data_IF_910663293172
#
_entry.id   IF_910663293172
#
_cell.length_a   1.000
_cell.length_b   1.000
_cell.length_c   1.000
_cell.angle_alpha   90.00
_cell.angle_beta   90.00
_cell.angle_gamma   90.00
#
_symmetry.space_group_name_H-M   'P 1'
#
loop_
_entity.id
_entity.type
_entity.pdbx_description
1 polymer ?
#
# COMPACT_ATOMS: atom_id res chain seq x y z
N UNK A 1 -14.00 -10.16 0.42
CA UNK A 1 -14.23 -9.11 -0.06
C UNK A 1 -14.28 -7.88 0.91
N UNK A 2 -12.94 -6.95 1.50
CA UNK A 2 -13.36 -6.23 2.63
C UNK A 2 -13.64 -5.14 2.07
N UNK A 3 -14.91 -4.08 2.27
CA UNK A 3 -15.24 -3.03 2.51
C UNK A 3 -14.31 -2.15 3.31
N UNK A 4 -13.74 -0.99 2.43
CA UNK A 4 -12.90 0.13 3.19
C UNK A 4 -13.63 1.26 3.58
N UNK A 5 -14.68 1.28 4.22
CA UNK A 5 -15.34 2.49 4.93
C UNK A 5 -15.26 3.84 5.09
N UNK A 6 -14.05 3.92 5.75
CA UNK A 6 -13.46 4.81 6.21
C UNK A 6 -13.33 6.00 4.52
N UNK A 7 -12.77 7.30 4.61
CA UNK A 7 -12.58 7.96 3.73
C UNK A 7 -11.29 7.67 3.56
N UNK A 8 -10.78 8.41 2.22
CA UNK A 8 -9.03 8.33 1.89
C UNK A 8 -8.80 9.63 2.42
N UNK A 9 -7.78 9.95 2.80
CA UNK A 9 -7.42 10.83 3.36
C UNK A 9 -5.77 10.54 3.25
N UNK A 10 -5.16 11.46 2.79
CA UNK A 10 -3.34 11.46 2.72
C UNK A 10 -2.73 11.26 4.47
N UNK A 11 -1.68 10.28 4.50
CA UNK A 11 -1.11 10.31 5.58
C UNK A 11 -2.34 9.03 6.85
N UNK A 12 -3.47 8.98 6.50
CA UNK A 12 -4.46 8.57 7.11
C UNK A 12 -4.98 7.02 6.47
N UNK A 13 -4.10 6.44 5.32
CA UNK A 13 -4.00 4.95 5.33
C UNK A 13 -4.82 3.94 5.76
N UNK A 14 -3.70 4.04 6.97
CA UNK A 14 -3.74 3.44 8.52
C UNK A 14 -4.95 2.97 8.78
N UNK A 15 -6.07 4.15 9.01
CA UNK A 15 -7.46 3.96 9.79
C UNK A 15 -7.89 3.11 8.49
N UNK A 16 -7.90 2.80 7.52
CA UNK A 16 -8.67 2.13 6.37
C UNK A 16 -8.41 0.82 6.25
N UNK A 17 -6.85 0.35 6.49
CA UNK A 17 -6.53 -0.82 6.47
C UNK A 17 -5.93 -1.68 7.55
N UNK A 18 -5.69 -1.03 8.38
CA UNK A 18 -4.79 -1.67 9.84
C UNK A 18 -6.32 -2.24 10.61
N UNK A 19 -7.46 -1.95 10.99
CA UNK A 19 -8.50 -3.06 11.14
C UNK A 19 -8.90 -4.48 10.88
N UNK A 20 -8.42 -4.37 9.54
CA UNK A 20 -8.63 -5.57 8.71
C UNK A 20 -7.33 -6.18 8.61
N UNK A 21 -6.28 -5.72 8.78
CA UNK A 21 -5.12 -6.46 9.35
C UNK A 21 -4.96 -6.69 10.59
N UNK A 22 -5.56 -6.40 11.59
CA UNK A 22 -5.50 -6.94 12.83
C UNK A 22 -6.72 -8.00 12.99
N UNK A 23 -7.81 -8.45 12.64
CA UNK A 23 -8.22 -9.18 12.42
C UNK A 23 -7.86 -10.09 11.77
N UNK A 24 -7.20 -10.15 10.51
CA UNK A 24 -6.20 -11.26 9.83
C UNK A 24 -5.12 -11.92 11.32
N UNK A 25 -3.97 -11.45 12.21
CA UNK A 25 -3.51 -11.39 12.66
C UNK A 25 -3.96 -12.22 14.10
N UNK A 26 -5.58 -11.82 14.26
CA UNK A 26 -6.14 -12.53 15.56
C UNK A 26 -6.98 -13.59 15.35
N UNK A 27 -7.01 -13.75 14.19
CA UNK A 27 -7.52 -15.37 13.19
C UNK A 27 -6.31 -15.90 13.35
N UNK A 28 -5.09 -15.74 13.15
CA UNK A 28 -3.95 -16.65 12.53
C UNK A 28 -3.76 -16.89 14.07
N UNK A 29 -4.08 -15.93 14.83
CA UNK A 29 -3.47 -16.29 16.55
C UNK A 29 -4.27 -17.53 17.40
N UNK A 30 -5.86 -17.68 16.81
CA UNK A 30 -6.95 -18.34 17.09
C UNK A 30 -6.58 -19.76 16.80
N UNK A 31 -6.65 -19.40 15.37
CA UNK A 31 -6.70 -21.29 14.79
C UNK A 31 -5.15 -21.49 14.68
N UNK A 32 -4.28 -21.15 14.32
CA UNK A 32 -2.69 -21.58 13.96
C UNK A 32 -1.37 -20.91 14.74
N UNK A 33 -1.57 -20.99 16.21
CA UNK A 33 -0.58 -20.05 17.40
C UNK A 33 0.47 -20.42 17.58
N UNK A 34 1.14 -21.43 16.53
CA UNK A 34 2.45 -21.96 16.42
C UNK A 34 2.67 -21.25 14.70
N UNK A 35 1.86 -21.01 13.89
CA UNK A 35 2.53 -20.43 13.02
C UNK A 35 2.31 -18.74 13.12
N UNK A 36 2.31 -18.11 14.46
CA UNK A 36 2.27 -16.29 14.56
C UNK A 36 4.03 -16.06 14.40
N UNK A 37 4.04 -15.11 13.16
CA UNK A 37 4.99 -14.60 13.07
C UNK A 37 5.53 -13.25 13.77
N UNK A 38 7.01 -13.87 14.30
CA UNK A 38 7.59 -13.25 15.58
C UNK A 38 7.74 -11.86 15.03
N UNK A 39 8.01 -11.10 13.89
CA UNK A 39 7.97 -10.13 12.99
C UNK A 39 6.77 -9.83 11.60
N UNK A 40 6.38 -8.82 11.17
CA UNK A 40 5.87 -8.54 10.22
C UNK A 40 6.40 -7.11 9.45
N UNK A 41 7.04 -7.97 8.23
CA UNK A 41 7.10 -6.87 6.90
C UNK A 41 6.00 -6.14 6.62
N UNK A 42 5.66 -4.87 6.25
CA UNK A 42 4.58 -4.43 6.11
C UNK A 42 4.73 -3.72 4.94
N UNK A 43 3.95 -2.94 3.85
CA UNK A 43 4.33 -2.78 2.79
C UNK A 43 3.72 -1.66 3.23
N UNK A 44 4.41 -0.16 3.47
CA UNK A 44 4.19 0.97 3.63
C UNK A 44 5.12 1.39 4.85
N UNK A 45 4.82 2.56 5.52
CA UNK A 45 5.87 3.13 5.90
C UNK A 45 5.31 2.95 7.76
N UNK A 46 6.30 2.60 8.56
CA UNK A 46 6.76 3.25 9.86
C UNK A 46 6.91 4.44 10.18
N UNK A 47 7.96 4.88 11.28
CA UNK A 47 8.01 5.96 11.57
C UNK A 47 8.33 6.86 10.63
N UNK A 48 9.01 6.66 9.13
CA UNK A 48 9.00 7.74 7.95
C UNK A 48 7.58 7.86 7.42
N UNK A 49 7.19 9.02 8.52
CA UNK A 49 5.43 9.46 7.76
C UNK A 49 4.97 10.72 8.18
N UNK A 50 3.86 11.12 8.07
CA UNK A 50 3.70 12.50 8.42
C UNK A 50 3.32 12.96 9.47
N UNK A 51 3.22 12.24 10.78
CA UNK A 51 3.28 12.08 11.78
C UNK A 51 3.94 11.20 12.93
N UNK A 52 5.19 10.86 12.24
CA UNK A 52 5.79 9.57 12.74
C UNK A 52 5.19 8.37 12.95
N UNK A 53 3.60 7.74 12.47
CA UNK A 53 2.81 6.92 13.14
C UNK A 53 2.13 6.30 11.54
N UNK A 54 2.71 5.39 11.10
CA UNK A 54 2.74 4.79 9.66
C UNK A 54 2.10 3.90 10.14
N UNK A 55 1.08 3.10 8.68
CA UNK A 55 0.37 1.80 8.68
C UNK A 55 1.88 0.70 9.35
N UNK A 56 2.81 0.63 9.45
CA UNK A 56 3.37 -0.34 10.24
C UNK A 56 3.49 0.05 11.87
N UNK A 57 3.54 1.15 12.18
CA UNK A 57 3.24 1.64 13.71
C UNK A 57 2.16 1.42 14.00
N UNK A 58 1.13 1.88 13.68
CA UNK A 58 -0.20 1.26 13.70
C UNK A 58 -0.47 0.25 13.89
N UNK A 59 -0.26 -1.10 13.09
CA UNK A 59 -0.59 -2.66 13.53
C UNK A 59 0.36 -3.09 14.54
N UNK A 60 1.25 -2.31 14.41
CA UNK A 60 2.58 -2.76 15.65
C UNK A 60 2.30 -2.67 16.87
N UNK A 61 1.45 -1.36 17.11
CA UNK A 61 0.85 -1.11 18.46
C UNK A 61 -0.37 -1.99 19.03
N UNK A 62 -0.98 -2.26 18.14
CA UNK A 62 -2.20 -2.95 18.32
C UNK A 62 -2.18 -4.35 18.26
N UNK A 63 -0.81 -4.91 17.75
CA UNK A 63 -0.74 -6.26 17.67
C UNK A 63 -0.41 -6.82 18.48
N UNK A 64 0.72 -5.50 19.26
CA UNK A 64 2.05 -5.91 20.36
C UNK A 64 3.05 -6.31 19.34
N UNK A 65 3.10 -6.79 18.25
CA UNK A 65 3.88 -7.84 17.34
C UNK A 65 5.44 -6.81 16.92
N UNK A 66 7.27 -6.90 16.71
CA UNK A 66 7.71 -6.26 16.31
C UNK A 66 7.06 -6.18 14.50
N UNK A 67 7.35 -4.92 14.24
CA UNK A 67 6.76 -4.32 12.74
C UNK A 67 7.24 -3.73 12.42
N UNK A 68 8.27 -3.65 10.92
CA UNK A 68 8.89 -3.00 10.17
C UNK A 68 7.81 -2.56 8.64
N UNK A 69 8.34 -1.19 8.44
CA UNK A 69 7.60 -0.50 7.48
C UNK A 69 8.95 -0.59 5.96
N UNK A 70 8.20 -1.38 5.08
CA UNK A 70 9.19 -0.98 3.95
C UNK A 70 7.79 -0.84 3.01
N UNK A 71 8.73 0.67 2.13
CA UNK A 71 7.95 1.26 1.54
C UNK A 71 8.89 0.90 0.13
N UNK A 72 8.11 1.45 -1.20
CA UNK A 72 8.59 1.06 -2.34
C UNK A 72 8.95 2.55 -3.12
N UNK A 73 8.73 3.65 -2.26
CA UNK A 73 8.71 5.14 -3.00
C UNK A 73 8.68 5.92 -1.61
N UNK A 74 9.95 7.17 -1.81
CA UNK A 74 10.15 7.80 -0.35
C UNK A 74 9.19 8.53 -0.34
N UNK A 75 8.79 8.32 1.17
CA UNK A 75 7.65 9.53 1.39
C UNK A 75 8.03 11.05 1.39
N UNK A 76 7.68 12.30 1.18
CA UNK A 76 8.32 13.52 1.52
C UNK A 76 8.25 13.91 2.21
N UNK A 77 8.41 13.71 3.70
CA UNK A 77 8.25 14.62 4.90
C UNK A 77 10.07 14.69 6.14
N UNK A 78 9.16 15.55 6.80
CA UNK A 78 10.69 16.72 7.26
C UNK A 78 11.70 16.85 6.69
N UNK A 79 11.29 17.41 5.11
CA UNK A 79 12.49 17.84 4.13
C UNK A 79 13.26 16.80 3.22
N UNK A 80 13.00 15.58 3.55
CA UNK A 80 13.22 14.20 2.47
C UNK A 80 12.45 14.82 1.66
N UNK A 81 13.62 14.81 0.42
CA UNK A 81 12.92 15.17 -0.77
C UNK A 81 13.66 14.13 -2.39
N UNK A 82 12.68 13.74 -2.88
CA UNK A 82 13.32 12.77 -4.43
C UNK A 82 14.26 13.80 -4.71
N UNK A 83 15.09 14.40 -4.75
CA UNK A 83 16.16 15.51 -5.76
C UNK A 83 17.25 14.63 -6.21
N UNK A 84 17.97 15.68 -6.99
CA UNK A 84 19.62 15.59 -7.09
C UNK A 84 20.25 15.07 -6.30
N UNK A 85 20.88 15.47 -5.13
CA UNK A 85 21.15 14.72 -3.93
C UNK A 85 20.95 13.36 -3.46
N UNK A 86 19.14 13.27 -3.69
CA UNK A 86 18.76 11.97 -3.14
C UNK A 86 19.23 10.55 -4.16
N UNK A 87 18.91 11.24 -5.90
CA UNK A 87 19.67 10.47 -6.51
C UNK A 87 20.87 9.63 -6.96
N UNK A 88 21.64 10.96 -6.07
CA UNK A 88 23.26 10.69 -6.62
C UNK A 88 23.71 9.80 -5.39
N UNK A 89 22.83 9.97 -4.09
CA UNK A 89 23.15 8.51 -3.05
C UNK A 89 22.80 6.92 -3.36
N UNK A 90 21.50 7.54 -4.21
CA UNK A 90 20.62 5.78 -5.03
C UNK A 90 21.78 5.39 -5.63
N UNK A 91 22.55 6.11 -6.81
CA UNK A 91 23.38 5.79 -7.58
C UNK A 91 24.51 5.05 -6.71
N UNK A 92 25.16 5.59 -5.98
CA UNK A 92 26.36 5.22 -4.93
C UNK A 92 25.93 3.49 -4.19
N UNK A 93 24.73 3.33 -4.47
CA UNK A 93 24.50 2.09 -4.18
C UNK A 93 24.74 0.76 -4.83
N UNK A 94 26.26 0.11 -4.68
CA UNK A 94 26.62 -0.46 -5.72
C UNK A 94 25.76 -2.13 -5.75
N UNK A 95 26.12 -2.55 -4.41
CA UNK A 95 25.51 -4.17 -4.06
C UNK A 95 24.04 -4.15 -3.40
N UNK A 96 23.93 -5.48 -3.29
CA UNK A 96 22.79 -5.33 -2.37
C UNK A 96 23.20 -5.85 -1.13
N UNK A 97 22.39 -4.57 -0.20
CA UNK A 97 22.65 -4.98 1.31
C UNK A 97 23.32 -3.05 1.86
N UNK A 98 23.57 -2.37 0.40
CA UNK A 98 24.05 -1.33 0.59
C UNK A 98 22.98 -0.03 0.98
N UNK A 99 23.18 0.39 1.97
CA UNK A 99 21.97 2.17 2.82
C UNK A 99 22.76 2.99 2.64
N UNK A 100 21.87 4.42 3.07
CA UNK A 100 21.76 5.50 3.56
C UNK A 100 20.77 5.71 4.19
N UNK A 101 21.15 6.84 5.07
CA UNK A 101 20.18 7.20 5.99
C UNK A 101 19.17 8.54 5.52
N UNK A 102 17.71 7.86 6.12
CA UNK A 102 17.08 9.40 5.55
C UNK A 102 17.21 10.05 7.16
N UNK A 103 17.95 11.13 6.70
CA UNK A 103 17.64 12.44 7.89
C UNK A 103 16.77 13.46 7.53
N UNK A 104 15.88 13.67 8.25
CA UNK A 104 14.88 14.57 8.30
C UNK A 104 15.96 16.26 8.52
N UNK A 105 14.88 17.38 8.61
CA UNK A 105 15.39 18.76 9.14
C UNK A 105 16.01 18.63 10.38
N UNK A 106 15.45 17.85 11.09
CA UNK A 106 15.30 18.07 12.83
C UNK A 106 16.37 17.51 12.99
N UNK A 107 17.36 16.66 12.02
CA UNK A 107 18.59 15.97 12.40
C UNK A 107 18.09 14.45 12.50
N UNK A 108 16.73 14.25 12.88
CA UNK A 108 16.42 12.66 13.02
C UNK A 108 16.63 11.74 11.90
N UNK A 109 16.72 10.86 12.44
CA UNK A 109 17.33 9.43 11.46
C UNK A 109 15.72 8.75 10.89
N UNK A 110 15.01 9.05 10.31
CA UNK A 110 13.80 8.68 10.11
C UNK A 110 13.53 7.27 9.60
N UNK A 111 14.55 6.80 8.96
CA UNK A 111 14.46 5.33 7.89
C UNK A 111 15.84 5.51 7.38
N UNK A 112 15.85 4.08 6.58
CA UNK A 112 16.90 3.74 5.42
C UNK A 112 16.55 3.89 4.19
N UNK A 113 17.56 4.36 2.92
CA UNK A 113 16.95 3.86 1.64
C UNK A 113 18.13 2.63 1.63
N UNK A 114 17.75 1.42 1.14
CA UNK A 114 18.21 0.13 1.02
C UNK A 114 18.24 0.09 -0.57
N UNK A 115 19.46 -0.64 -1.29
CA UNK A 115 19.41 -1.09 -2.22
C UNK A 115 18.94 -2.64 -1.82
N UNK A 116 17.50 -3.51 -2.41
CA UNK A 116 17.70 -4.95 -1.59
C UNK A 116 17.95 -5.82 -2.26
N UNK A 117 18.16 -5.97 -3.63
CA UNK A 117 19.42 -6.66 -4.53
C UNK A 117 19.76 -6.41 -5.52
N UNK A 118 20.85 -7.04 -6.00
CA UNK A 118 22.20 -6.69 -7.05
C UNK A 118 21.32 -6.29 -8.22
N UNK A 119 20.33 -6.55 -8.83
CA UNK A 119 19.81 -6.73 -10.08
C UNK A 119 18.37 -5.58 -10.05
N UNK A 120 19.00 -4.62 -9.31
CA UNK A 120 17.88 -3.52 -9.14
C UNK A 120 18.17 -2.07 -8.83
N UNK A 121 18.25 -0.89 -9.37
CA UNK A 121 18.65 0.19 -8.88
C UNK A 121 17.88 0.91 -8.18
N UNK A 122 16.46 0.41 -7.96
CA UNK A 122 15.26 1.30 -6.90
C UNK A 122 15.33 0.87 -5.59
N UNK A 123 15.45 1.31 -4.75
CA UNK A 123 15.70 1.15 -3.14
C UNK A 123 14.59 1.05 -2.55
N UNK A 124 14.41 0.12 -1.42
CA UNK A 124 13.18 0.00 -0.67
C UNK A 124 13.54 0.99 0.41
N UNK A 125 12.78 1.52 1.31
CA UNK A 125 13.02 2.52 2.07
C UNK A 125 12.25 1.99 3.66
N UNK A 126 13.11 1.88 4.23
CA UNK A 126 12.99 0.69 5.34
C UNK A 126 12.37 1.79 6.67
N UNK A 127 11.56 1.72 7.48
CA UNK A 127 11.42 2.45 8.53
C UNK A 127 10.72 1.75 9.88
N UNK A 128 11.10 1.95 10.78
CA UNK A 128 10.68 1.20 12.32
C UNK A 128 9.16 1.21 12.64
N UNK A 129 8.71 0.17 12.39
CA UNK A 129 6.81 0.15 13.00
C UNK A 129 7.26 -0.04 14.32
N UNK A 130 7.32 -0.93 14.72
CA UNK A 130 7.34 -1.42 16.31
C UNK A 130 7.94 -2.42 16.89
N UNK A 131 8.58 -2.28 18.20
CA UNK A 131 9.58 -3.10 19.03
C UNK A 131 11.13 -3.81 18.02
N UNK A 132 11.21 -2.93 17.15
CA UNK A 132 12.64 -3.00 16.50
C UNK A 132 13.42 -1.85 16.03
N UNK A 133 14.78 -2.29 16.27
CA UNK A 133 15.77 -0.90 15.71
C UNK A 133 15.70 -0.88 14.37
N UNK A 134 15.53 0.04 13.97
CA UNK A 134 16.34 0.72 12.50
C UNK A 134 17.12 -0.24 11.66
N UNK A 135 18.18 -0.48 12.31
CA UNK A 135 19.62 -1.56 11.94
C UNK A 135 18.87 -2.94 11.87
N UNK A 136 18.53 -3.35 13.01
CA UNK A 136 17.70 -4.98 12.83
C UNK A 136 16.96 -4.71 11.56
N UNK A 137 15.94 -3.72 11.54
CA UNK A 137 14.81 -3.87 10.28
C UNK A 137 15.26 -3.66 9.28
N UNK A 138 16.72 -2.96 8.77
CA UNK A 138 17.30 -3.08 7.66
C UNK A 138 17.95 -4.68 6.98
N UNK A 139 18.49 -5.30 8.08
CA UNK A 139 19.25 -5.97 7.86
C UNK A 139 18.27 -7.53 7.50
N UNK A 140 17.54 -7.66 8.24
CA UNK A 140 16.01 -8.26 8.35
C UNK A 140 15.39 -8.14 6.84
N UNK A 141 15.17 -7.12 6.39
CA UNK A 141 14.31 -6.74 5.17
C UNK A 141 15.00 -7.13 4.28
N UNK A 142 16.87 -6.98 4.22
CA UNK A 142 17.51 -7.49 2.94
C UNK A 142 17.59 -8.88 2.99
N UNK A 143 17.55 -9.79 4.65
CA UNK A 143 17.89 -11.17 4.65
C UNK A 143 16.44 -11.77 3.65
N UNK A 144 15.22 -10.93 3.65
CA UNK A 144 14.46 -10.83 3.58
C UNK A 144 14.01 -11.46 1.70
N UNK A 145 15.12 -10.60 1.06
CA UNK A 145 15.00 -10.71 -0.51
C UNK A 145 15.57 -11.34 -1.20
N UNK A 146 14.72 -12.31 -1.98
CA UNK A 146 14.95 -12.93 -2.95
C UNK A 146 15.17 -12.34 -3.99
N UNK A 147 14.07 -11.57 -4.08
CA UNK A 147 14.43 -10.20 -5.01
C UNK A 147 14.18 -9.23 -4.86
N UNK A 148 14.58 -8.03 -5.49
CA UNK A 148 13.88 -6.65 -5.11
C UNK A 148 12.97 -6.07 -3.41
N UNK A 149 11.55 -7.28 -4.12
CA UNK A 149 10.75 -7.10 -2.91
C UNK A 149 11.15 -8.17 -1.95
N UNK A 150 10.99 -7.89 -0.42
CA UNK A 150 10.77 -9.21 0.32
C UNK A 150 10.08 -9.90 0.49
N UNK A 151 10.14 -11.35 0.06
CA UNK A 151 9.24 -12.44 0.31
C UNK A 151 8.10 -12.11 1.02
N UNK A 152 8.07 -12.25 2.52
CA UNK A 152 6.97 -11.91 2.52
C UNK A 152 5.82 -11.26 2.15
N UNK A 153 6.57 -9.95 1.98
CA UNK A 153 5.65 -8.41 1.01
C UNK A 153 5.09 -8.86 -0.23
N UNK A 154 6.16 -10.06 -1.28
CA UNK A 154 5.90 -9.78 -2.56
C UNK A 154 4.81 -11.17 -2.66
N UNK A 155 4.83 -12.03 -1.77
CA UNK A 155 3.66 -13.28 -1.58
C UNK A 155 2.57 -12.44 -1.08
N UNK A 156 2.39 -11.72 -0.13
CA UNK A 156 1.01 -10.91 0.07
C UNK A 156 0.34 -10.26 -0.99
N UNK A 157 1.54 -9.45 -1.96
CA UNK A 157 1.11 -8.78 -2.99
C UNK A 157 0.32 -9.87 -4.11
N UNK A 158 1.20 -10.86 -4.16
CA UNK A 158 0.46 -12.05 -5.00
C UNK A 158 -0.57 -12.47 -4.46
N UNK A 159 -0.92 -13.33 -3.81
CA UNK A 159 -1.99 -13.78 -3.21
C UNK A 159 -3.63 -12.77 -3.25
N UNK A 160 -3.35 -10.84 -3.02
CA UNK A 160 -4.15 -10.43 -3.03
C UNK A 160 -4.48 -9.88 -4.42
N UNK A 161 -3.53 -9.75 -5.37
CA UNK A 161 -3.80 -9.65 -6.59
C UNK A 161 -4.30 -10.89 -7.17
N UNK A 162 -4.54 -11.81 -6.65
CA UNK A 162 -4.78 -12.86 -7.57
C UNK A 162 -6.49 -13.16 -6.73
N UNK A 163 -6.56 -12.74 -5.51
CA UNK A 163 -7.87 -12.72 -4.82
C UNK A 163 -8.70 -11.73 -5.95
N UNK A 164 -8.37 -10.33 -5.83
CA UNK A 164 -8.81 -9.57 -6.90
C UNK A 164 -9.32 -9.85 -8.29
N UNK A 165 -8.10 -10.71 -9.05
CA UNK A 165 -8.74 -10.92 -9.66
C UNK A 165 -9.85 -11.98 -9.83
N UNK A 166 -10.07 -13.40 -9.12
CA UNK A 166 -10.89 -14.31 -9.19
C UNK A 166 -12.16 -13.55 -8.58
N UNK A 167 -12.23 -12.99 -7.74
CA UNK A 167 -13.33 -12.11 -7.42
C UNK A 167 -13.85 -11.28 -8.31
N UNK A 168 -13.53 -10.71 -8.69
CA UNK A 168 -14.19 -9.43 -9.61
C UNK A 168 -13.73 -10.17 -11.50
N UNK A 169 -12.93 -11.10 -11.26
CA UNK A 169 -12.96 -10.99 -13.03
C UNK A 169 -13.88 -12.28 -13.67
N UNK A 170 -14.48 -12.53 -12.44
CA UNK A 170 -15.87 -12.98 -13.06
C UNK A 170 -17.43 -12.65 -12.95
N UNK A 171 -17.42 -11.27 -12.81
CA UNK A 171 -18.26 -9.96 -12.99
C UNK A 171 -18.31 -9.81 -14.30
N UNK A 172 -17.88 -10.60 -15.40
CA UNK A 172 -18.00 -10.37 -17.03
C UNK A 172 -19.81 -10.73 -17.23
N UNK A 173 -20.30 -9.71 -17.21
CA UNK A 173 -21.79 -9.77 -18.07
C UNK A 173 -21.11 -11.16 -19.62
N UNK A 174 -21.88 -12.16 -19.97
CA UNK A 174 -21.46 -12.77 -21.31
C UNK A 174 -22.29 -11.96 -22.17
N UNK A 175 -21.55 -12.03 -23.73
CA UNK A 175 -21.82 -10.94 -24.24
C UNK A 175 -23.14 -11.17 -25.23
N UNK A 176 -23.92 -12.19 -24.36
CA UNK A 176 -25.40 -12.55 -25.12
C UNK A 176 -26.22 -12.01 -24.70
N UNK A 177 -25.98 -11.64 -23.81
CA UNK A 177 -27.30 -10.35 -22.44
C UNK A 177 -27.17 -8.68 -23.30
N UNK A 178 -25.99 -8.54 -24.15
CA UNK A 178 -26.08 -7.26 -24.77
C UNK A 178 -27.41 -6.85 -26.47
N UNK A 179 -27.79 -8.23 -26.52
CA UNK A 179 -28.71 -7.90 -28.11
C UNK A 179 -29.93 -7.68 -27.73
N UNK A 180 -30.59 -8.23 -26.15
CA UNK A 180 -32.08 -8.06 -26.48
C UNK A 180 -32.60 -6.38 -25.72
N UNK A 181 -31.73 -5.59 -25.43
CA UNK A 181 -32.41 -4.35 -25.24
C UNK A 181 -32.52 -3.33 -25.78
N UNK A 182 -32.11 -3.62 -26.76
CA UNK A 182 -31.98 -2.38 -28.53
C UNK A 182 -33.15 -2.78 -29.13
N UNK A 183 -33.88 -3.11 -28.90
CA UNK A 183 -35.00 -4.05 -29.86
C UNK A 183 -36.66 -3.31 -29.80
N UNK A 184 -36.59 -3.10 -28.52
CA UNK A 184 -38.00 -2.60 -28.02
C UNK A 184 -37.81 -0.96 -27.88
N UNK A 185 -37.92 -0.70 -28.91
CA UNK A 185 -38.65 0.92 -28.72
C UNK A 185 -39.04 1.06 -30.16
N UNK A 186 -40.24 1.21 -30.12
CA UNK A 186 -40.40 1.40 -31.43
C UNK A 186 -41.17 2.65 -31.08
N UNK A 187 -41.13 3.82 -32.45
CA UNK A 187 -41.84 5.29 -32.46
C UNK A 187 -43.05 5.45 -32.60
N UNK A 188 -43.75 6.09 -31.49
CA UNK A 188 -45.30 6.61 -31.42
C UNK A 188 -45.38 8.19 -32.29
N UNK A 189 -46.07 8.29 -33.01
CA UNK A 189 -46.38 9.65 -33.42
C UNK A 189 -46.81 10.74 -32.78
N UNK A 190 -47.06 11.77 -33.08
CA UNK A 190 -48.26 13.23 -32.70
C UNK A 190 -49.61 13.29 -32.61
N UNK A 191 -49.84 14.65 -31.91
CA UNK A 191 -50.04 15.58 -32.78
C UNK A 191 -50.47 16.88 -31.60
N UNK A 192 -49.39 18.11 -31.65
CA UNK A 192 -50.42 19.53 -31.98
C UNK A 192 -51.06 20.14 -30.78
N UNK A 193 -50.60 21.11 -29.82
CA UNK A 193 -51.79 22.50 -30.35
C UNK A 193 -50.88 23.31 -29.27
N UNK A 194 -50.82 24.97 -29.80
CA UNK A 194 -50.19 25.86 -29.13
C UNK A 194 -51.40 26.84 -28.17
N UNK A 195 -50.36 27.84 -27.63
CA UNK A 195 -51.27 28.74 -26.75
C UNK A 195 -50.78 30.43 -27.15
N UNK A 196 -52.06 30.61 -27.22
CA UNK A 196 -51.93 32.52 -27.72
C UNK A 196 -51.53 33.41 -27.24
N UNK A 197 -51.20 34.57 -27.61
CA UNK A 197 -50.23 35.88 -27.78
C UNK A 197 -50.80 36.56 -26.18
N UNK A 198 -50.19 37.29 -25.79
CA UNK A 198 -50.45 38.80 -25.12
C UNK A 198 -49.62 39.81 -25.52
N UNK A 199 -50.50 40.46 -26.06
CA UNK A 199 -49.77 42.38 -26.77
C UNK A 199 -49.59 43.10 -25.73
N UNK A 200 -49.18 44.01 -25.55
CA UNK A 200 -48.86 45.62 -25.35
C UNK A 200 -49.07 46.45 -23.86
#
# INVERSE_FOLDING_TARGET
MVGLKAPYVSGFLAFREVPFLVELVQRLQEKEPDLMPQVLLVDGNGVLHQRGFGVACHLGVLTELPCVGVAKKLLQVEGLENNASHKEKIVLLQAGGDTFPLIGNSGTVLGMALKSHDHSTKPLYVSVGHRISLEVAVRLTHRCCRFRIPEPIRQADIRSREYIRRTLGHRGESPAQRKDSLFLREPRTTPGMAPPALGR
#
